data_IF_448717300593
#
_entry.id   IF_448717300593
#
_cell.length_a   1.000
_cell.length_b   1.000
_cell.length_c   1.000
_cell.angle_alpha   90.00
_cell.angle_beta   90.00
_cell.angle_gamma   90.00
#
_symmetry.space_group_name_H-M   'P 1'
#
loop_
_entity.id
_entity.type
_entity.pdbx_description
1 polymer ?
#
# COMPACT_ATOMS: atom_id res chain seq x y z
N UNK A 1 3.65 -24.76 -11.24
CA UNK A 1 2.53 -24.82 -10.37
C UNK A 1 2.59 -23.76 -9.68
N UNK A 2 1.40 -23.08 -10.37
CA UNK A 2 0.98 -21.63 -10.07
C UNK A 2 0.67 -21.64 -8.23
N UNK A 3 1.05 -20.98 -7.10
CA UNK A 3 0.96 -20.76 -6.00
C UNK A 3 -0.42 -19.32 -6.02
N UNK A 4 -1.78 -19.79 -5.46
CA UNK A 4 -2.79 -18.94 -5.05
C UNK A 4 -2.79 -18.18 -3.94
N UNK A 5 -1.59 -17.23 -3.74
CA UNK A 5 -2.01 -16.22 -2.51
C UNK A 5 -1.78 -14.70 -2.62
N UNK A 6 -2.57 -14.71 -4.00
CA UNK A 6 -3.12 -13.14 -3.85
C UNK A 6 -4.52 -12.88 -4.51
N UNK A 7 -4.79 -14.28 -4.64
CA UNK A 7 -6.62 -14.21 -5.08
C UNK A 7 -7.27 -13.52 -6.26
N UNK A 8 -7.85 -12.78 -6.34
CA UNK A 8 -8.32 -11.72 -6.88
C UNK A 8 -7.31 -10.44 -6.60
N UNK A 9 -6.79 -9.59 -7.72
CA UNK A 9 -5.72 -8.70 -7.54
C UNK A 9 -5.61 -8.02 -8.33
N UNK A 10 -5.53 -6.69 -8.72
CA UNK A 10 -4.67 -5.85 -9.36
C UNK A 10 -3.82 -5.26 -8.72
N UNK A 11 -2.42 -4.64 -9.58
CA UNK A 11 -1.75 -3.82 -9.53
C UNK A 11 -0.82 -3.71 -10.83
N UNK A 12 -0.95 -2.14 -11.00
CA UNK A 12 -0.25 -0.92 -12.45
C UNK A 12 -0.78 -1.81 -13.06
N UNK A 13 -2.10 -2.01 -13.46
CA UNK A 13 -2.66 -2.95 -14.69
C UNK A 13 -2.78 -4.50 -14.69
N UNK A 14 -1.68 -4.96 -14.22
CA UNK A 14 -1.95 -6.80 -14.06
C UNK A 14 -3.19 -7.16 -13.28
N UNK A 15 -3.56 -8.03 -13.95
CA UNK A 15 -4.67 -8.78 -12.95
C UNK A 15 -4.46 -10.34 -12.46
N UNK A 16 -3.20 -10.56 -13.01
CA UNK A 16 -2.58 -12.15 -12.47
C UNK A 16 -1.51 -12.55 -12.27
N UNK A 17 -1.55 -11.50 -10.48
CA UNK A 17 -0.93 -11.59 -9.20
C UNK A 17 -0.10 -12.58 -8.71
N UNK A 18 -1.28 -13.85 -8.99
CA UNK A 18 -0.79 -14.51 -8.73
C UNK A 18 0.52 -15.47 -9.20
N UNK A 19 0.56 -15.00 -10.94
CA UNK A 19 1.60 -15.61 -11.49
C UNK A 19 2.18 -14.65 -11.84
N UNK A 20 2.62 -13.47 -11.36
CA UNK A 20 3.66 -12.46 -11.48
C UNK A 20 4.37 -12.25 -10.06
N UNK A 21 4.04 -12.45 -9.06
CA UNK A 21 4.11 -12.39 -7.65
C UNK A 21 4.86 -13.39 -7.06
N UNK A 22 5.65 -13.23 -6.36
CA UNK A 22 5.76 -14.33 -5.03
C UNK A 22 5.26 -14.02 -3.84
N UNK A 23 4.15 -14.44 -3.12
CA UNK A 23 4.02 -14.33 -1.50
C UNK A 23 4.64 -15.01 -0.43
N UNK A 24 4.22 -14.04 0.59
CA UNK A 24 5.73 -14.11 2.08
C UNK A 24 4.27 -14.66 2.64
N UNK A 25 3.98 -15.39 3.39
CA UNK A 25 3.25 -15.65 4.29
C UNK A 25 3.76 -14.92 6.13
N UNK A 26 3.27 -14.00 6.56
CA UNK A 26 3.98 -13.44 8.24
C UNK A 26 2.91 -13.60 8.90
N UNK A 27 3.15 -15.20 9.93
CA UNK A 27 1.75 -15.29 11.24
C UNK A 27 2.03 -14.00 11.90
N UNK A 28 1.07 -13.89 12.12
CA UNK A 28 0.15 -12.37 12.93
C UNK A 28 -1.58 -13.16 13.15
N UNK A 29 -2.10 -12.90 14.20
CA UNK A 29 -3.59 -13.17 14.23
C UNK A 29 -4.28 -12.21 13.90
N UNK A 30 -3.96 -11.41 13.24
CA UNK A 30 -5.07 -9.80 12.58
C UNK A 30 -5.81 -9.44 13.78
N UNK A 31 -6.22 -8.41 13.35
CA UNK A 31 -7.50 -7.15 13.90
C UNK A 31 -8.27 -8.16 14.79
N UNK A 32 -8.89 -9.52 14.12
CA UNK A 32 -9.70 -10.48 14.94
C UNK A 32 -9.10 -10.82 16.45
N UNK A 33 -7.89 -10.69 16.30
CA UNK A 33 -7.21 -11.20 17.67
C UNK A 33 -6.46 -10.53 18.25
N UNK A 34 -6.90 -9.32 18.47
CA UNK A 34 -5.78 -8.76 19.39
C UNK A 34 -4.93 -7.88 18.56
N UNK A 35 -4.37 -8.15 17.18
CA UNK A 35 -3.70 -7.17 16.48
C UNK A 35 -2.24 -7.23 17.42
N UNK A 36 -1.46 -8.24 17.60
CA UNK A 36 0.15 -7.65 17.97
C UNK A 36 0.58 -7.21 17.43
N UNK A 37 1.59 -6.45 17.87
CA UNK A 37 2.97 -6.08 16.94
C UNK A 37 3.46 -7.44 16.76
N UNK A 38 4.70 -7.24 15.76
CA UNK A 38 5.26 -8.45 14.47
C UNK A 38 6.68 -8.32 15.43
N UNK A 39 6.69 -9.66 15.75
CA UNK A 39 8.66 -9.69 17.18
C UNK A 39 9.42 -9.65 15.97
N UNK A 40 10.64 -9.23 16.63
CA UNK A 40 11.63 -8.89 16.37
C UNK A 40 12.83 -9.82 15.65
N UNK A 41 12.25 -11.12 16.13
CA UNK A 41 13.06 -12.08 15.45
C UNK A 41 12.16 -12.28 14.11
N UNK A 42 10.96 -12.29 14.02
CA UNK A 42 10.16 -12.40 12.88
C UNK A 42 10.56 -11.63 11.29
N UNK A 43 10.76 -10.58 12.32
CA UNK A 43 11.18 -8.85 11.11
C UNK A 43 12.33 -8.95 10.50
N UNK A 44 13.60 -9.82 11.04
CA UNK A 44 14.82 -10.13 11.48
C UNK A 44 15.03 -11.13 10.03
N UNK A 45 14.21 -12.28 10.16
CA UNK A 45 14.26 -13.42 9.36
C UNK A 45 13.26 -12.75 8.05
N UNK A 46 12.41 -11.83 8.02
CA UNK A 46 11.91 -11.46 6.94
C UNK A 46 12.35 -10.63 6.22
N UNK A 47 13.36 -9.40 6.80
CA UNK A 47 14.49 -8.70 6.18
C UNK A 47 15.15 -9.58 5.40
N UNK A 48 15.88 -10.61 6.18
CA UNK A 48 17.35 -11.54 5.30
C UNK A 48 16.14 -12.23 3.98
N UNK A 49 15.16 -12.86 4.01
CA UNK A 49 14.52 -13.32 3.41
C UNK A 49 13.97 -12.34 1.73
N UNK A 50 13.25 -11.27 2.07
CA UNK A 50 13.33 -9.96 1.05
C UNK A 50 14.16 -10.02 0.16
N UNK A 51 15.62 -9.64 1.18
CA UNK A 51 16.47 -8.82 0.42
C UNK A 51 17.13 -10.35 -0.31
N UNK A 52 16.85 -11.16 -0.15
CA UNK A 52 17.69 -12.52 -0.90
C UNK A 52 16.75 -12.75 -2.42
N UNK A 53 15.15 -12.75 -1.69
CA UNK A 53 14.48 -12.38 -3.23
C UNK A 53 14.76 -11.37 -4.32
N UNK A 54 14.81 -10.45 -3.49
CA UNK A 54 14.90 -9.13 -4.44
C UNK A 54 16.22 -9.25 -5.32
N UNK A 55 17.13 -9.61 -4.32
CA UNK A 55 18.52 -10.01 -5.24
C UNK A 55 18.72 -11.07 -6.53
N UNK A 56 17.92 -11.75 -5.99
CA UNK A 56 17.85 -13.10 -7.09
C UNK A 56 17.15 -12.77 -8.12
N UNK A 57 15.93 -11.89 -8.03
CA UNK A 57 14.99 -11.19 -8.71
C UNK A 57 14.86 -10.11 -9.52
N UNK A 58 15.34 -9.78 -9.10
CA UNK A 58 15.32 -8.16 -9.43
C UNK A 58 14.49 -6.82 -9.56
N UNK A 59 13.64 -7.11 -8.21
CA UNK A 59 12.44 -6.78 -7.79
C UNK A 59 12.69 -5.05 -7.47
N UNK A 60 11.70 -4.21 -8.08
CA UNK A 60 12.26 -2.79 -7.82
C UNK A 60 11.24 -2.58 -6.45
N UNK A 61 11.82 -1.24 -5.58
CA UNK A 61 11.17 -1.40 -4.62
C UNK A 61 9.70 -1.42 -4.37
N UNK A 62 9.45 -0.31 -5.48
CA UNK A 62 7.38 -0.07 -5.24
C UNK A 62 6.74 -1.21 -6.13
N UNK A 63 7.38 -2.25 -6.07
CA UNK A 63 7.09 -3.59 -6.43
C UNK A 63 7.16 -4.42 -5.41
N UNK A 64 7.16 -4.36 -3.94
CA UNK A 64 7.25 -4.72 -2.64
C UNK A 64 5.94 -4.41 -1.96
N UNK A 65 4.69 -4.92 -1.82
CA UNK A 65 3.42 -5.11 -1.66
C UNK A 65 2.70 -5.32 -0.96
N UNK A 66 1.64 -4.88 -0.03
CA UNK A 66 0.84 -5.24 1.02
C UNK A 66 0.09 -6.08 0.16
N UNK A 67 -0.93 -7.17 0.87
CA UNK A 67 -2.17 -7.81 0.28
C UNK A 67 -3.26 -7.00 0.07
N UNK A 68 -3.27 -6.04 1.12
CA UNK A 68 -4.09 -5.14 0.89
C UNK A 68 -4.29 -3.97 -0.27
N UNK A 69 -2.67 -3.79 -0.90
CA UNK A 69 -2.54 -3.34 -2.02
C UNK A 69 -2.76 -3.37 -3.24
N UNK A 70 -2.91 -4.93 -3.07
CA UNK A 70 -3.58 -5.44 -4.55
C UNK A 70 -5.17 -5.95 -4.68
N UNK A 71 -5.40 -6.05 -3.50
CA UNK A 71 -6.73 -6.67 -3.36
C UNK A 71 -7.84 -5.91 -1.72
N UNK A 72 -7.49 -4.31 -2.22
CA UNK A 72 -7.62 -3.28 -1.37
C UNK A 72 -9.38 -4.07 -0.55
N UNK A 73 -10.77 -4.20 -1.36
CA UNK A 73 -11.50 -4.84 -1.25
C UNK A 73 -11.99 -5.40 -0.13
N UNK A 74 -11.00 -6.43 -0.36
CA UNK A 74 -11.18 -7.95 0.19
C UNK A 74 -9.92 -7.93 1.64
N UNK A 75 -8.76 -7.27 1.56
CA UNK A 75 -8.08 -7.40 2.64
C UNK A 75 -7.54 -6.48 3.37
N UNK A 76 -7.13 -6.82 4.46
CA UNK A 76 -6.66 -6.10 5.30
C UNK A 76 -4.90 -6.12 5.77
N UNK A 77 -4.53 -6.82 6.06
CA UNK A 77 -3.43 -7.64 5.90
C UNK A 77 -1.91 -6.82 5.07
N UNK A 78 -0.68 -6.70 5.78
CA UNK A 78 -0.44 -7.10 7.07
C UNK A 78 -0.67 -6.33 8.27
N UNK A 79 -1.69 -4.98 7.59
CA UNK A 79 -2.19 -4.06 8.34
C UNK A 79 -1.27 -2.63 9.15
N UNK A 80 -1.84 -2.13 9.47
CA UNK A 80 -1.14 -0.68 9.68
C UNK A 80 0.05 -0.84 11.16
N UNK A 81 0.04 -2.11 11.84
CA UNK A 81 1.24 -2.12 12.39
C UNK A 81 2.45 -2.98 11.86
N UNK A 82 2.31 -3.49 10.87
CA UNK A 82 3.24 -3.72 10.31
C UNK A 82 4.17 -2.34 9.87
N UNK A 83 5.83 -2.91 10.08
CA UNK A 83 6.86 -1.88 10.37
C UNK A 83 7.06 -1.53 8.66
N UNK A 84 6.57 -1.05 7.53
CA UNK A 84 6.94 -0.79 6.69
C UNK A 84 8.79 0.24 6.71
N UNK A 85 8.67 0.99 7.43
CA UNK A 85 9.86 2.37 7.51
C UNK A 85 10.65 1.64 8.07
N UNK A 86 10.62 0.77 8.46
CA UNK A 86 11.98 -0.13 9.22
C UNK A 86 12.27 -1.27 7.67
N UNK A 87 11.41 -2.20 7.00
CA UNK A 87 11.58 -2.65 5.98
C UNK A 87 12.36 -1.82 4.79
N UNK A 88 11.90 -0.28 4.49
CA UNK A 88 12.56 0.76 3.88
C UNK A 88 14.08 1.03 4.42
N UNK A 89 14.20 1.30 5.58
CA UNK A 89 15.66 1.18 6.42
C UNK A 89 16.78 -0.12 6.07
N UNK A 90 15.77 -0.48 5.70
CA UNK A 90 17.06 -2.25 5.35
C UNK A 90 16.66 -2.22 3.82
N UNK A 91 16.30 -1.16 3.25
CA UNK A 91 16.43 -1.30 1.08
C UNK A 91 15.38 -2.25 0.88
N UNK A 92 14.63 -2.51 1.49
CA UNK A 92 12.99 -3.31 0.94
C UNK A 92 12.24 -2.47 1.28
N UNK A 93 10.98 -2.17 -0.50
CA UNK A 93 10.38 -1.68 -0.04
C UNK A 93 10.27 -0.11 -0.75
N UNK A 94 9.55 0.70 -1.15
CA UNK A 94 9.45 2.31 -1.52
C UNK A 94 8.42 2.71 -0.29
N UNK A 95 9.10 3.62 -0.16
CA UNK A 95 8.73 4.76 1.37
C UNK A 95 9.03 5.77 1.25
N UNK A 96 8.83 6.85 1.77
CA UNK A 96 8.70 8.14 1.91
C UNK A 96 8.10 8.69 3.84
N UNK A 97 8.75 9.28 4.35
CA UNK A 97 8.27 10.13 5.33
C UNK A 97 6.94 10.56 5.21
N UNK A 98 5.97 10.28 6.23
CA UNK A 98 4.32 10.76 5.80
C UNK A 98 4.12 11.70 6.26
N UNK A 99 3.62 12.82 5.69
CA UNK A 99 3.59 14.18 6.49
C UNK A 99 2.78 13.47 7.98
N UNK A 100 2.41 14.65 8.92
CA UNK A 100 1.72 14.50 9.95
C UNK A 100 0.97 14.47 10.00
N UNK A 101 -0.09 13.81 10.42
CA UNK A 101 -2.05 13.98 10.76
C UNK A 101 -2.42 14.95 11.72
N UNK A 102 -3.08 15.71 11.13
CA UNK A 102 -3.65 17.22 11.80
C UNK A 102 -4.75 16.57 12.13
N UNK A 103 -5.16 16.19 13.91
CA UNK A 103 -6.60 15.68 14.32
C UNK A 103 -7.52 16.74 13.98
N UNK A 104 -7.28 18.01 13.61
CA UNK A 104 -8.61 18.93 13.43
C UNK A 104 -9.06 18.77 11.79
N UNK A 105 -8.66 18.49 10.68
CA UNK A 105 -8.89 17.89 10.16
C UNK A 105 -9.34 16.61 9.58
N UNK A 106 -10.72 16.56 9.43
CA UNK A 106 -11.23 15.04 9.10
C UNK A 106 -11.18 14.67 7.89
N UNK A 107 -10.37 15.35 6.69
CA UNK A 107 -10.47 14.70 5.41
C UNK A 107 -11.99 14.77 4.16
N UNK A 108 -11.65 14.25 3.21
CA UNK A 108 -12.82 14.53 2.48
C UNK A 108 -13.21 12.75 2.86
N UNK A 109 -14.78 12.07 2.77
CA UNK A 109 -15.24 10.93 3.33
C UNK A 109 -16.48 10.96 1.99
N UNK A 110 -16.73 9.43 1.85
CA UNK A 110 -17.76 9.11 1.16
C UNK A 110 -18.91 10.03 0.89
N UNK A 111 -19.06 9.89 -0.39
CA UNK A 111 -20.15 10.84 -1.13
C UNK A 111 -19.68 12.38 -1.72
N UNK A 112 -18.22 13.16 -0.91
CA UNK A 112 -17.60 14.05 -1.60
C UNK A 112 -17.35 13.83 -2.88
N UNK A 113 -17.50 14.78 -3.64
CA UNK A 113 -17.14 14.97 -5.34
C UNK A 113 -16.47 16.07 -5.38
N UNK A 114 -15.50 16.09 -6.62
CA UNK A 114 -14.80 17.40 -7.10
C UNK A 114 -13.37 16.59 -8.34
N UNK A 115 -13.09 17.90 -8.81
CA UNK A 115 -11.52 17.50 -9.36
C UNK A 115 -10.27 17.18 -8.30
N UNK A 116 -10.30 17.84 -6.88
CA UNK A 116 -9.40 17.34 -5.92
C UNK A 116 -9.45 15.72 -5.77
N UNK A 117 -10.63 15.23 -5.70
CA UNK A 117 -10.78 13.66 -5.70
C UNK A 117 -10.54 12.71 -6.79
N UNK A 118 -10.61 13.60 -8.08
CA UNK A 118 -10.10 13.17 -9.21
C UNK A 118 -8.70 12.93 -9.60
N UNK A 119 -8.41 14.14 -9.23
CA UNK A 119 -6.53 14.03 -9.11
C UNK A 119 -6.07 12.85 -7.80
N UNK A 120 -6.63 12.92 -6.91
CA UNK A 120 -5.76 11.91 -5.68
C UNK A 120 -6.61 10.48 -6.78
N UNK A 121 -7.39 10.22 -7.34
CA UNK A 121 -7.83 8.88 -7.57
C UNK A 121 -6.63 8.64 -8.84
N UNK A 122 -6.77 9.56 -10.00
CA UNK A 122 -4.94 9.53 -10.81
C UNK A 122 -3.90 9.24 -10.37
N UNK A 123 -3.68 10.00 -9.04
CA UNK A 123 -2.23 9.68 -7.71
C UNK A 123 -2.36 8.28 -7.93
N UNK A 124 -3.36 7.77 -7.05
CA UNK A 124 -3.32 6.20 -6.46
C UNK A 124 -3.40 5.26 -7.76
N UNK A 125 -3.86 5.67 -8.85
CA UNK A 125 -3.70 5.05 -10.30
C UNK A 125 -2.27 4.96 -10.83
N UNK A 126 -1.62 5.98 -10.63
CA UNK A 126 -0.45 6.12 -11.30
C UNK A 126 0.99 5.65 -10.55
N UNK A 127 0.67 5.06 -9.10
CA UNK A 127 1.09 4.22 -8.25
C UNK A 127 0.93 3.20 -8.31
N UNK A 128 0.02 2.66 -9.01
CA UNK A 128 -0.55 1.20 -8.80
C UNK A 128 -1.57 0.66 -8.39
N UNK A 129 -2.31 1.65 -7.96
CA UNK A 129 -3.84 1.01 -7.22
C UNK A 129 -4.42 0.88 -8.30
N UNK A 130 -5.31 -0.24 -8.85
CA UNK A 130 -6.56 -0.96 -9.00
C UNK A 130 -7.75 0.33 -9.10
N UNK A 131 -8.05 1.33 -9.27
CA UNK A 131 -8.67 2.74 -9.43
C UNK A 131 -9.14 3.30 -10.37
N UNK A 132 -10.52 3.82 -10.69
CA UNK A 132 -10.91 5.13 -11.67
C UNK A 132 -10.94 6.42 -11.27
N UNK A 133 -10.71 6.89 -11.93
CA UNK A 133 -10.71 8.40 -11.39
C UNK A 133 -12.06 9.05 -11.63
N UNK A 134 -13.34 8.83 -11.22
CA UNK A 134 -14.30 8.96 -11.25
C UNK A 134 -14.92 10.73 -10.42
N UNK A 135 -14.01 11.23 -9.97
CA UNK A 135 -13.83 12.48 -9.81
C UNK A 135 -15.09 12.44 -8.08
N UNK A 136 -15.32 11.37 -7.66
CA UNK A 136 -16.69 10.86 -6.08
C UNK A 136 -15.78 9.97 -5.58
N UNK A 137 -15.72 10.11 -4.33
CA UNK A 137 -15.30 9.22 -3.14
C UNK A 137 -16.78 8.12 -3.23
N UNK A 138 -16.30 7.05 -3.41
CA UNK A 138 -17.27 5.83 -3.49
C UNK A 138 -16.57 4.75 -2.23
N UNK A 139 -17.56 3.74 -2.44
CA UNK A 139 -16.92 2.46 -1.41
C UNK A 139 -15.42 2.32 -2.17
N UNK A 140 -14.83 2.03 -3.40
CA UNK A 140 -14.07 1.27 -3.75
C UNK A 140 -12.95 2.60 -3.38
N UNK A 141 -12.87 3.24 -3.49
CA UNK A 141 -12.31 4.72 -3.62
C UNK A 141 -12.00 4.61 -2.06
N UNK A 142 -12.88 5.00 -1.08
CA UNK A 142 -12.40 4.52 0.31
C UNK A 142 -11.53 3.38 0.75
N UNK A 143 -11.66 2.56 0.06
CA UNK A 143 -11.18 0.90 0.22
C UNK A 143 -9.52 0.82 -0.21
N UNK A 144 -9.16 1.56 -1.07
CA UNK A 144 -7.99 2.19 -1.80
C UNK A 144 -7.60 3.36 -1.00
N UNK A 145 -8.09 4.08 -0.51
CA UNK A 145 -7.45 5.00 0.31
C UNK A 145 -7.01 4.21 1.84
N UNK A 146 -7.75 3.86 2.10
CA UNK A 146 -7.27 3.08 3.33
C UNK A 146 -6.65 2.06 3.49
N UNK A 147 -6.65 1.09 1.98
CA UNK A 147 -5.13 0.07 2.04
C UNK A 147 -3.80 1.11 2.04
N UNK A 148 -4.08 2.01 1.15
CA UNK A 148 -2.51 2.94 1.20
C UNK A 148 -2.31 3.70 2.61
N UNK A 149 -3.13 4.15 3.17
CA UNK A 149 -3.13 4.80 4.71
C UNK A 149 -2.34 3.38 5.51
N UNK A 150 -2.81 2.11 5.41
CA UNK A 150 -2.16 1.36 5.96
C UNK A 150 -0.97 0.49 6.02
N UNK A 151 -0.42 1.11 4.48
CA UNK A 151 1.24 0.92 4.18
C UNK A 151 1.63 1.97 4.40
N UNK A 152 1.61 3.51 3.83
CA UNK A 152 2.30 4.29 3.55
C UNK A 152 2.41 5.89 4.66
N UNK A 153 0.93 5.62 5.36
CA UNK A 153 0.48 6.37 6.70
C UNK A 153 -0.28 5.95 7.38
N UNK A 154 1.09 4.39 8.35
CA UNK A 154 -0.18 4.20 9.63
C UNK A 154 -0.95 4.96 10.53
N UNK A 155 -0.89 6.05 11.03
CA UNK A 155 -1.02 6.94 12.17
C UNK A 155 -2.42 7.36 12.35
N UNK A 156 -3.19 6.69 10.84
CA UNK A 156 -4.97 7.28 11.21
C UNK A 156 -4.97 6.82 9.45
N UNK A 157 -6.03 5.32 10.14
CA UNK A 157 -6.38 4.47 8.89
C UNK A 157 -7.83 4.66 8.90
N UNK A 158 -8.49 5.88 8.15
CA UNK A 158 -9.61 5.67 8.28
C UNK A 158 -10.60 6.15 6.66
N UNK A 159 -9.64 5.75 5.50
CA UNK A 159 -10.24 5.68 4.28
C UNK A 159 -10.65 7.29 3.63
N UNK A 160 -10.52 8.37 5.16
CA UNK A 160 -10.76 9.73 4.39
C UNK A 160 -9.31 10.11 4.09
N UNK A 161 -9.45 11.24 2.86
CA UNK A 161 -8.51 11.96 1.74
C UNK A 161 -8.54 13.11 2.65
N UNK A 162 -7.26 13.47 3.55
CA UNK A 162 -6.82 14.30 3.86
C UNK A 162 -5.46 15.43 3.80
N UNK A 163 -5.21 16.01 4.23
CA UNK A 163 -3.89 16.81 3.51
C UNK A 163 -2.64 15.90 3.95
N UNK A 164 -2.69 15.26 4.39
CA UNK A 164 -1.47 14.20 4.92
C UNK A 164 -1.69 13.27 3.70
N UNK A 165 -2.71 12.55 3.48
CA UNK A 165 -2.78 11.55 2.33
C UNK A 165 -2.18 12.23 1.35
N UNK A 166 -2.73 13.12 0.98
CA UNK A 166 -2.96 13.71 -0.49
C UNK A 166 -0.85 13.91 -0.45
N UNK A 167 -0.41 14.58 0.30
CA UNK A 167 0.91 15.10 0.12
C UNK A 167 2.04 13.82 0.14
N UNK A 168 1.62 13.01 1.47
CA UNK A 168 2.14 11.31 1.50
C UNK A 168 2.47 10.55 0.31
N UNK A 169 1.09 10.66 -0.48
CA UNK A 169 1.09 9.98 -1.92
C UNK A 169 1.61 10.94 -3.02
N UNK A 170 1.63 12.31 -3.11
CA UNK A 170 2.74 12.79 -4.01
C UNK A 170 4.28 12.80 -3.67
N UNK A 171 4.55 12.92 -2.42
CA UNK A 171 6.01 12.85 -2.11
C UNK A 171 6.15 11.14 -2.36
N UNK A 172 5.44 9.77 -2.74
CA UNK A 172 5.92 8.61 -2.72
C UNK A 172 5.85 8.76 -4.40
N UNK A 173 5.09 9.53 -5.31
CA UNK A 173 5.19 9.72 -6.87
C UNK A 173 6.30 10.62 -7.18
N UNK A 174 6.41 11.32 -6.53
CA UNK A 174 7.92 12.04 -7.15
C UNK A 174 9.10 11.67 -6.34
N UNK A 175 9.46 10.18 -5.49
CA UNK A 175 10.14 9.62 -5.27
C UNK A 175 10.31 8.48 -6.15
N UNK A 176 8.92 7.72 -7.46
CA UNK A 176 9.13 7.13 -7.86
C UNK A 176 10.29 6.58 -9.05
N UNK A 177 11.46 5.97 -9.12
CA UNK A 177 12.10 6.17 -10.51
C UNK A 177 11.66 6.72 -11.81
N UNK A 178 12.44 6.89 -12.23
CA UNK A 178 12.33 7.89 -14.02
C UNK A 178 11.48 6.90 -14.78
N UNK A 179 12.39 5.33 -14.86
CA UNK A 179 12.08 4.64 -15.68
C UNK A 179 10.85 3.77 -15.08
N UNK A 180 10.20 4.26 -13.87
CA UNK A 180 8.92 3.73 -13.61
C UNK A 180 7.61 4.15 -13.83
N UNK A 181 7.66 5.27 -14.33
CA UNK A 181 6.50 6.24 -15.19
C UNK A 181 6.53 6.21 -16.69
N UNK A 182 7.35 5.25 -17.30
CA UNK A 182 7.33 4.88 -18.97
C UNK A 182 6.39 3.68 -18.95
N UNK A 183 6.16 3.19 -17.76
CA UNK A 183 5.40 1.25 -18.45
C UNK A 183 3.92 1.39 -18.00
#
# INVERSE_FOLDING_TARGET
MRAWHAGEAVWDGESDINSASIGIEIHNPGHEMGYPGFPEVQLNALEALCRDIIGRQGIRPERVLAHSDVAPTRKKDPGEKFPWARLARAGIGHWVEPLPVVEAEPGMGIGVAGSLVADVQLLLRKYGYGIEATGVIDGKTEFVVTAFQRHFRPARVDGRIDQSTITTLERLIAALPKNALLS
#
